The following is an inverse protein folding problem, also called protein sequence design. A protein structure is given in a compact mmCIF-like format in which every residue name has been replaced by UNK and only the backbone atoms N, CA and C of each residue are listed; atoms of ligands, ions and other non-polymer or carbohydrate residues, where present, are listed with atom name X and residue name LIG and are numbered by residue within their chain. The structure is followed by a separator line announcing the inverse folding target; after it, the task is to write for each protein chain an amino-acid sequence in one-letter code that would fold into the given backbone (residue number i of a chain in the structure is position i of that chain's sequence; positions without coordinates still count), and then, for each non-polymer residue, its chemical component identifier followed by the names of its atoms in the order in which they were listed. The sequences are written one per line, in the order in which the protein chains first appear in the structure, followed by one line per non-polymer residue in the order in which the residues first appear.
data_IF_168363468906
#
_entry.id   IF_168363468906
#
_cell.length_a   1.000
_cell.length_b   1.000
_cell.length_c   1.000
_cell.angle_alpha   90.00
_cell.angle_beta   90.00
_cell.angle_gamma   90.00
#
_symmetry.space_group_name_H-M   'P 1'
#
loop_
_entity.id
_entity.type
_entity.pdbx_description
1 polymer ?
#
# COMPACT_ATOMS: atom_id res chain seq x y z
N UNK A 1 -2.37 13.00 -12.73
CA UNK A 1 -2.56 11.72 -11.85
C UNK A 1 -1.15 10.78 -11.69
N UNK A 2 -0.68 10.29 -11.43
CA UNK A 2 0.37 10.07 -11.49
C UNK A 2 0.55 8.51 -10.23
N UNK A 3 1.21 7.46 -10.85
CA UNK A 3 1.03 6.46 -10.23
C UNK A 3 2.55 6.13 -9.75
N UNK A 4 2.97 5.66 -8.15
CA UNK A 4 4.03 5.68 -8.00
C UNK A 4 4.34 4.00 -7.26
N UNK A 5 5.25 3.26 -7.47
CA UNK A 5 5.43 2.20 -6.74
C UNK A 5 6.07 2.11 -5.47
N UNK A 6 5.73 1.11 -4.44
CA UNK A 6 6.54 0.90 -3.32
C UNK A 6 6.55 -0.54 -2.82
N UNK A 7 7.86 -1.18 -3.49
CA UNK A 7 8.07 -1.78 -2.77
C UNK A 7 8.56 -1.81 -1.64
N UNK A 8 8.05 -2.97 -1.13
CA UNK A 8 8.16 -3.68 0.67
C UNK A 8 8.23 -5.20 0.70
N UNK A 9 8.74 -5.95 -0.05
CA UNK A 9 9.07 -7.49 -0.39
C UNK A 9 10.16 -7.54 0.70
N UNK A 10 10.37 -8.36 1.24
CA UNK A 10 11.34 -8.20 2.18
C UNK A 10 11.14 -7.88 4.08
N UNK A 11 10.23 -6.69 4.15
CA UNK A 11 10.25 -6.35 5.53
C UNK A 11 9.06 -7.22 6.10
N UNK A 12 9.17 -6.67 7.32
CA UNK A 12 8.32 -7.06 8.25
C UNK A 12 7.41 -6.49 9.03
N UNK A 13 6.47 -6.79 8.97
CA UNK A 13 5.12 -5.54 9.41
C UNK A 13 5.49 -5.38 11.03
N UNK A 14 5.37 -3.84 11.32
CA UNK A 14 4.80 -2.77 10.66
C UNK A 14 5.33 -1.91 9.78
N UNK A 15 6.27 -2.37 9.27
CA UNK A 15 7.17 -1.11 8.61
C UNK A 15 6.50 -1.32 6.99
N UNK A 16 6.16 -2.09 6.23
CA UNK A 16 4.82 -1.46 4.80
C UNK A 16 4.46 -0.30 5.27
N UNK A 17 3.53 -0.69 6.56
CA UNK A 17 2.79 -0.04 6.40
C UNK A 17 3.31 1.86 7.14
N UNK A 18 4.53 1.82 7.52
CA UNK A 18 4.95 2.74 8.24
C UNK A 18 5.55 3.53 7.13
N UNK A 19 6.47 2.53 5.73
CA UNK A 19 6.50 2.61 4.51
C UNK A 19 5.20 3.93 3.91
N UNK A 20 4.89 2.93 3.78
CA UNK A 20 3.37 3.30 3.22
C UNK A 20 2.96 4.85 3.19
N UNK A 21 2.91 5.01 4.37
CA UNK A 21 2.57 6.37 5.12
C UNK A 21 3.65 7.28 5.00
N UNK A 22 4.52 6.96 4.87
CA UNK A 22 5.59 8.07 4.66
C UNK A 22 5.60 8.61 3.08
N UNK A 23 5.03 7.33 2.07
CA UNK A 23 5.48 7.61 0.77
C UNK A 23 4.15 8.26 -0.04
N UNK A 24 2.70 8.09 0.60
CA UNK A 24 2.03 8.84 0.48
C UNK A 24 1.65 9.97 0.80
N UNK A 25 2.15 10.43 1.91
CA UNK A 25 2.10 11.92 2.20
C UNK A 25 3.32 12.39 1.30
N UNK A 26 3.86 11.92 0.41
CA UNK A 26 4.63 12.99 -0.38
C UNK A 26 3.80 12.61 -1.93
N UNK A 27 2.76 12.31 -1.76
CA UNK A 27 1.61 12.30 -3.05
C UNK A 27 1.07 13.76 -3.33
N UNK A 28 0.65 13.83 -4.74
CA UNK A 28 -0.86 14.47 -4.98
C UNK A 28 -2.17 13.86 -4.60
N UNK A 29 -2.73 14.88 -4.27
CA UNK A 29 -4.44 14.11 -4.52
C UNK A 29 -4.71 13.67 -5.90
N UNK A 30 -5.01 12.33 -6.06
CA UNK A 30 -5.32 11.93 -7.32
C UNK A 30 -4.50 11.25 -7.94
N UNK A 31 -2.95 11.01 -6.63
CA UNK A 31 -1.98 10.28 -7.38
C UNK A 31 -2.52 9.18 -6.64
N UNK A 32 -1.62 7.68 -7.67
CA UNK A 32 -1.90 6.47 -6.79
C UNK A 32 -0.47 5.61 -6.29
N UNK A 33 -0.69 5.25 -4.86
CA UNK A 33 0.25 4.40 -4.50
C UNK A 33 0.26 2.54 -4.68
N UNK A 34 1.25 2.13 -5.55
CA UNK A 34 1.14 0.56 -5.35
C UNK A 34 2.25 0.38 -4.60
N UNK A 35 1.68 -0.45 -3.66
CA UNK A 35 2.29 -1.18 -2.55
C UNK A 35 2.75 -2.42 -3.08
N UNK A 36 3.99 -3.26 -3.12
CA UNK A 36 4.26 -4.71 -3.12
C UNK A 36 4.70 -5.07 -1.65
N UNK A 37 3.95 -6.28 -1.75
CA UNK A 37 4.53 -6.61 -0.27
C UNK A 37 4.44 -8.32 -0.04
N UNK A 38 4.96 -8.41 0.97
CA UNK A 38 5.61 -10.03 1.12
C UNK A 38 4.70 -10.26 2.75
N UNK A 39 4.01 -9.43 3.43
CA UNK A 39 3.96 -9.81 4.70
C UNK A 39 2.70 -10.33 4.81
N UNK A 40 2.05 -11.38 5.15
CA UNK A 40 0.82 -11.91 6.04
C UNK A 40 0.21 -10.89 6.51
N UNK A 41 0.64 -10.27 7.63
CA UNK A 41 -0.43 -9.62 8.34
C UNK A 41 -0.77 -8.36 7.30
N UNK A 42 -0.20 -8.22 6.92
CA UNK A 42 -0.34 -6.66 5.72
C UNK A 42 -1.65 -6.41 4.76
N UNK A 43 -2.23 -7.92 4.51
CA UNK A 43 -3.09 -7.92 3.73
C UNK A 43 -4.69 -8.26 4.37
N UNK A 44 -4.62 -7.47 5.76
CA UNK A 44 -5.51 -6.61 6.59
C UNK A 44 -4.92 -5.42 6.96
N UNK A 45 -3.67 -5.25 7.42
CA UNK A 45 -3.23 -4.15 7.97
C UNK A 45 -3.42 -2.67 7.12
N UNK A 46 -2.87 -2.83 5.50
CA UNK A 46 -2.86 -2.06 4.80
C UNK A 46 -4.11 -1.77 4.12
N UNK A 47 -5.39 -2.44 3.88
CA UNK A 47 -6.65 -2.16 3.50
C UNK A 47 -7.77 -1.32 4.91
N UNK A 48 -6.84 -1.71 6.25
CA UNK A 48 -7.34 -0.80 7.25
C UNK A 48 -7.06 0.33 7.64
N UNK A 49 -5.33 0.75 7.44
CA UNK A 49 -4.71 1.68 7.26
C UNK A 49 -5.23 2.63 5.92
N UNK A 50 -5.77 2.32 4.81
CA UNK A 50 -5.79 3.13 3.76
C UNK A 50 -7.43 3.81 4.43
N UNK A 51 -8.45 2.84 4.96
CA UNK A 51 -10.03 3.32 5.07
C UNK A 51 -10.00 4.45 6.41
N UNK A 52 -9.05 3.99 7.32
CA UNK A 52 -8.77 4.98 8.23
C UNK A 52 -8.17 6.42 8.00
N UNK A 53 -7.64 6.50 7.14
CA UNK A 53 -7.09 7.54 6.66
C UNK A 53 -8.01 8.30 5.02
N UNK A 54 -9.00 7.54 5.26
CA UNK A 54 -9.48 8.07 4.07
C UNK A 54 -8.89 7.54 2.71
N UNK A 55 -8.03 7.04 2.43
CA UNK A 55 -7.71 6.89 0.82
C UNK A 55 -8.52 5.06 0.46
N UNK A 56 -9.27 5.28 -0.59
CA UNK A 56 -9.63 4.64 -1.59
C UNK A 56 -8.51 3.27 -1.73
N UNK A 57 -8.89 1.94 -1.68
CA UNK A 57 -8.26 1.02 -2.33
C UNK A 57 -8.73 0.75 -3.43
N UNK A 58 -8.19 0.79 -4.70
CA UNK A 58 -8.45 0.69 -6.09
C UNK A 58 -8.00 -0.57 -6.20
N UNK A 59 -7.29 -1.26 -6.11
CA UNK A 59 -7.16 -2.67 -6.15
C UNK A 59 -5.89 -2.97 -5.36
N UNK A 60 -6.86 -4.84 -5.73
CA UNK A 60 -5.59 -5.96 -4.07
C UNK A 60 -5.61 -6.96 -4.70
N UNK A 61 -4.01 -7.46 -5.02
CA UNK A 61 -4.20 -8.79 -6.15
C UNK A 61 -3.20 -9.43 -5.43
N UNK A 62 -2.94 -11.01 -5.71
CA UNK A 62 -2.09 -11.51 -4.74
C UNK A 62 -1.31 -11.67 -5.75
N UNK A 63 -0.06 -11.33 -6.05
CA UNK A 63 0.39 -11.95 -7.44
C UNK A 63 1.80 -12.91 -7.59
N UNK A 64 1.63 -13.51 -6.08
CA UNK A 64 2.67 -14.84 -5.96
C UNK A 64 2.18 -15.68 -5.10
N UNK A 65 3.21 -16.29 -4.33
CA UNK A 65 2.55 -17.79 -3.29
C UNK A 65 2.69 -16.49 -2.05
N UNK A 66 3.23 -16.19 -1.93
CA UNK A 66 3.22 -15.24 -0.81
C UNK A 66 3.56 -13.76 -0.85
N UNK A 67 2.83 -13.25 -1.60
CA UNK A 67 3.62 -12.06 -2.09
C UNK A 67 2.36 -10.83 -2.72
N UNK A 68 1.96 -9.99 -2.56
CA UNK A 68 0.81 -9.06 -2.76
C UNK A 68 0.82 -7.54 -3.03
N UNK A 69 0.11 -7.09 -4.26
CA UNK A 69 0.13 -5.68 -4.60
C UNK A 69 -1.29 -5.17 -4.23
N UNK A 70 -1.37 -3.97 -3.20
CA UNK A 70 -2.13 -3.09 -3.31
C UNK A 70 -2.23 -2.06 -3.91
N UNK A 71 -2.96 -1.25 -4.58
CA UNK A 71 -2.83 0.25 -5.09
C UNK A 71 -3.98 1.12 -4.40
N UNK A 72 -3.29 2.31 -3.72
CA UNK A 72 -4.25 3.00 -2.70
C UNK A 72 -3.97 4.47 -3.57
N UNK A 73 -5.45 5.17 -3.44
CA UNK A 73 -5.62 6.98 -4.36
C UNK A 73 -5.39 7.58 -2.84
N UNK A 74 -4.38 8.63 -3.28
CA UNK A 74 -4.18 9.60 -2.29
C UNK A 74 -6.06 10.27 -2.78
N UNK A 75 -6.62 10.98 -1.86
CA UNK A 75 -7.45 11.54 -1.68
C UNK A 75 -7.08 13.21 -1.49
#
# INVERSE_FOLDING_TARGET
MSQHVLDTDGQVCPFPLVEAGAAIALLAPGDELVINFDCTQATDALPRWAAEQGYPVTNFERVGNAQWTITVLKA
#
